data_IF_313194575342
#
_entry.id   IF_313194575342
#
_cell.length_a   1.000
_cell.length_b   1.000
_cell.length_c   1.000
_cell.angle_alpha   90.00
_cell.angle_beta   90.00
_cell.angle_gamma   90.00
#
_symmetry.space_group_name_H-M   'P 1'
#
loop_
_entity.id
_entity.type
_entity.pdbx_description
1 polymer ?
#
# COMPACT_ATOMS: atom_id res chain seq x y z
N UNK A 1 -6.57 35.75 27.75
CA UNK A 1 -5.30 34.90 28.90
C UNK A 1 -6.41 33.69 28.98
N UNK A 2 -5.10 32.59 28.99
CA UNK A 2 -6.20 31.30 29.70
C UNK A 2 -4.38 30.30 29.10
N UNK A 3 -3.81 30.10 30.18
CA UNK A 3 -2.52 28.70 29.99
C UNK A 3 -3.54 27.12 29.93
N UNK A 4 -2.91 26.52 29.29
CA UNK A 4 -3.47 24.82 29.68
C UNK A 4 -2.81 24.24 27.93
N UNK A 5 -1.13 24.29 28.29
CA UNK A 5 0.10 23.03 28.08
C UNK A 5 -0.32 22.29 28.84
N UNK A 6 -1.03 20.89 28.13
CA UNK A 6 -0.51 19.38 29.12
C UNK A 6 0.84 18.91 27.68
N UNK A 7 1.76 18.36 28.09
CA UNK A 7 2.93 18.27 27.20
C UNK A 7 3.06 16.61 27.61
N UNK A 8 2.82 16.09 26.50
CA UNK A 8 2.80 14.33 26.70
C UNK A 8 4.31 14.39 25.85
N UNK A 9 5.11 13.71 26.90
CA UNK A 9 6.27 13.50 25.81
C UNK A 9 6.30 12.30 25.93
N UNK A 10 6.51 11.56 24.15
CA UNK A 10 6.41 10.47 24.44
C UNK A 10 8.25 10.36 23.34
N UNK A 11 9.20 9.35 24.24
CA UNK A 11 10.62 8.86 24.11
C UNK A 11 10.24 8.26 22.64
N UNK A 12 11.51 8.74 22.01
CA UNK A 12 11.72 8.22 20.48
C UNK A 12 13.01 7.07 20.92
N UNK A 13 12.97 5.86 21.25
CA UNK A 13 13.82 4.41 21.43
C UNK A 13 14.63 4.49 19.70
N UNK A 14 15.74 4.61 19.73
CA UNK A 14 16.26 4.05 18.46
C UNK A 14 17.00 3.17 18.63
N UNK A 15 16.93 1.85 17.68
CA UNK A 15 17.56 0.79 17.70
C UNK A 15 18.57 0.64 16.61
N UNK A 16 19.73 0.48 16.54
CA UNK A 16 20.66 -0.10 15.68
C UNK A 16 20.67 -1.68 15.59
N UNK A 17 21.13 -2.09 15.18
CA UNK A 17 22.08 -3.19 14.73
C UNK A 17 22.05 -3.88 13.15
N UNK A 18 23.00 -3.38 12.27
CA UNK A 18 24.49 -4.34 12.34
C UNK A 18 24.02 -5.51 11.97
N UNK A 19 25.17 -5.68 11.01
CA UNK A 19 25.30 -6.98 10.22
C UNK A 19 25.91 -8.49 10.92
N UNK A 20 25.27 -9.69 10.48
CA UNK A 20 26.18 -10.51 10.64
C UNK A 20 26.19 -11.46 9.15
N UNK A 21 27.45 -11.89 9.09
CA UNK A 21 27.76 -12.65 7.75
C UNK A 21 27.87 -13.74 8.57
N UNK A 22 27.87 -15.00 7.74
CA UNK A 22 27.75 -16.98 8.34
C UNK A 22 28.21 -17.35 7.06
N UNK A 23 29.58 -17.28 6.73
CA UNK A 23 29.88 -18.28 6.07
C UNK A 23 30.62 -20.04 6.82
N UNK A 24 29.93 -21.31 6.57
CA UNK A 24 30.62 -22.29 6.87
C UNK A 24 30.24 -23.61 6.37
N UNK A 25 30.65 -24.59 5.89
CA UNK A 25 30.49 -25.54 5.35
C UNK A 25 30.58 -27.07 5.70
N UNK A 26 29.95 -27.87 5.34
CA UNK A 26 29.76 -29.45 5.58
C UNK A 26 29.26 -30.46 4.73
N UNK A 27 30.02 -31.14 4.54
CA UNK A 27 29.19 -32.62 3.21
C UNK A 27 29.45 -33.84 4.44
N UNK A 28 27.98 -34.45 4.20
CA UNK A 28 27.84 -35.39 4.53
C UNK A 28 27.39 -36.12 3.41
N UNK A 29 27.75 -37.86 3.50
CA UNK A 29 27.82 -38.93 2.27
C UNK A 29 26.79 -40.07 2.80
N UNK A 30 25.56 -40.51 1.81
CA UNK A 30 25.16 -41.49 1.78
C UNK A 30 24.26 -42.27 3.07
N UNK A 31 23.70 -43.16 2.67
CA UNK A 31 24.06 -44.36 1.65
C UNK A 31 22.44 -45.11 1.32
N UNK A 32 22.51 -45.75 0.55
CA UNK A 32 21.60 -47.23 -0.33
C UNK A 32 20.05 -46.77 -0.17
N UNK A 33 19.39 -47.17 -1.61
CA UNK A 33 18.29 -48.08 -2.06
C UNK A 33 17.91 -49.15 -1.34
N UNK A 34 16.98 -49.14 -0.50
CA UNK A 34 16.60 -50.68 0.10
C UNK A 34 15.21 -50.89 -1.03
N UNK A 35 15.17 -52.05 -1.84
CA UNK A 35 13.71 -52.46 -2.46
C UNK A 35 12.79 -52.38 -1.37
N UNK A 36 11.93 -52.57 -2.14
CA UNK A 36 10.76 -52.83 -1.35
C UNK A 36 9.92 -54.12 -1.65
N UNK A 37 9.50 -54.49 -0.31
CA UNK A 37 8.63 -55.78 -0.75
C UNK A 37 7.37 -56.06 -1.72
N UNK A 38 7.35 -57.19 -2.32
CA UNK A 38 6.06 -57.85 -3.23
C UNK A 38 4.83 -56.95 -2.41
N UNK A 39 3.61 -56.78 -3.29
CA UNK A 39 2.47 -56.31 -2.81
C UNK A 39 1.89 -57.72 -2.30
N UNK A 40 0.94 -57.78 -1.13
CA UNK A 40 0.55 -59.06 -0.90
C UNK A 40 -0.86 -59.63 -2.10
N UNK A 41 -1.07 -60.62 -1.97
CA UNK A 41 -2.51 -61.09 -3.33
C UNK A 41 -4.08 -60.40 -2.85
N UNK A 42 -4.84 -60.22 -3.24
CA UNK A 42 -5.64 -59.57 -3.59
C UNK A 42 -6.89 -60.03 -2.70
N UNK A 43 -7.48 -59.24 -2.16
CA UNK A 43 -8.85 -59.51 -1.22
C UNK A 43 -9.78 -58.62 -1.82
N UNK A 44 -10.83 -59.96 -1.52
CA UNK A 44 -12.22 -59.54 -2.22
C UNK A 44 -12.86 -58.03 -2.29
N UNK A 45 -13.07 -58.00 -3.35
CA UNK A 45 -14.22 -56.67 -3.08
C UNK A 45 -15.30 -56.57 -2.57
N UNK A 46 -15.53 -55.57 -1.58
CA UNK A 46 -16.60 -55.55 -0.28
C UNK A 46 -17.59 -55.19 -1.65
N UNK A 47 -19.29 -55.41 -1.27
CA UNK A 47 -20.09 -55.42 -1.76
C UNK A 47 -20.49 -53.76 -2.44
N UNK A 48 -21.19 -53.35 -3.21
CA UNK A 48 -21.32 -52.24 -4.12
C UNK A 48 -21.63 -51.22 -2.87
N UNK A 49 -21.08 -50.30 -2.48
CA UNK A 49 -21.42 -48.92 -1.80
C UNK A 49 -22.44 -48.18 -2.65
N UNK A 50 -23.53 -47.53 -1.78
CA UNK A 50 -24.74 -46.92 -1.88
C UNK A 50 -23.85 -45.81 -3.40
N UNK A 51 -24.26 -45.10 -4.40
CA UNK A 51 -23.61 -43.90 -5.04
C UNK A 51 -23.69 -43.21 -4.14
N UNK A 52 -22.49 -42.00 -4.61
CA UNK A 52 -22.89 -40.81 -3.67
C UNK A 52 -23.68 -40.32 -4.15
N UNK A 53 -23.84 -39.42 -2.76
CA UNK A 53 -24.70 -38.04 -2.84
C UNK A 53 -24.39 -36.99 -4.36
N UNK A 54 -25.25 -36.91 -4.79
CA UNK A 54 -25.16 -35.65 -5.56
C UNK A 54 -24.06 -34.76 -5.17
N UNK A 55 -23.00 -34.57 -5.98
CA UNK A 55 -21.81 -33.36 -5.75
C UNK A 55 -22.27 -32.29 -5.33
N UNK A 56 -22.14 -31.81 -3.58
CA UNK A 56 -22.66 -30.73 -3.66
C UNK A 56 -22.50 -29.40 -4.24
N UNK A 57 -23.27 -28.50 -4.33
CA UNK A 57 -22.78 -27.07 -5.19
C UNK A 57 -21.39 -26.75 -5.15
N UNK A 58 -20.41 -26.20 -5.61
CA UNK A 58 -19.54 -25.99 -5.13
C UNK A 58 -20.06 -24.99 -3.98
N UNK A 59 -18.84 -24.75 -2.97
CA UNK A 59 -19.02 -23.83 -1.62
C UNK A 59 -19.10 -22.29 -2.64
N UNK A 60 -20.28 -21.51 -2.20
CA UNK A 60 -20.74 -20.63 -2.03
C UNK A 60 -19.38 -19.98 -2.63
N UNK A 61 -19.83 -19.69 -4.10
CA UNK A 61 -18.36 -18.62 -5.16
C UNK A 61 -18.11 -17.13 -3.89
N UNK A 62 -17.71 -16.77 -3.41
CA UNK A 62 -17.55 -15.71 -2.40
C UNK A 62 -18.02 -14.72 -3.01
N UNK A 63 -18.96 -13.45 -2.85
CA UNK A 63 -19.37 -12.92 -3.69
C UNK A 63 -18.06 -12.15 -4.13
N UNK A 64 -16.87 -11.64 -4.16
CA UNK A 64 -15.36 -11.53 -3.96
C UNK A 64 -14.97 -11.90 -5.44
N UNK A 65 -15.35 -12.79 -6.00
CA UNK A 65 -14.78 -13.26 -7.01
C UNK A 65 -15.74 -12.57 -8.91
N UNK A 66 -16.83 -11.87 -8.38
CA UNK A 66 -18.09 -11.76 -9.66
C UNK A 66 -17.79 -10.34 -10.22
N UNK A 67 -16.30 -9.50 -9.95
CA UNK A 67 -16.44 -8.04 -10.51
C UNK A 67 -15.02 -8.23 -11.45
N UNK A 68 -14.30 -9.46 -11.62
CA UNK A 68 -13.17 -9.81 -12.50
C UNK A 68 -13.37 -9.81 -13.84
N UNK A 69 -14.09 -9.77 -14.54
CA UNK A 69 -15.03 -9.77 -16.40
C UNK A 69 -16.07 -8.61 -16.21
N UNK A 70 -15.80 -7.17 -15.73
CA UNK A 70 -16.54 -6.00 -16.73
C UNK A 70 -16.50 -4.68 -15.84
N UNK A 71 -16.15 -4.81 -14.58
CA UNK A 71 -16.00 -3.46 -13.96
C UNK A 71 -15.35 -2.24 -14.96
N UNK A 72 -15.95 -1.04 -15.20
CA UNK A 72 -14.91 -0.12 -15.77
C UNK A 72 -13.62 0.16 -15.41
N UNK A 73 -12.50 -0.05 -16.12
CA UNK A 73 -11.46 0.25 -15.55
C UNK A 73 -11.47 1.81 -14.77
N UNK A 74 -10.44 1.87 -13.77
CA UNK A 74 -10.45 3.13 -12.68
C UNK A 74 -9.07 3.78 -13.06
N UNK A 75 -9.05 4.74 -12.45
CA UNK A 75 -7.69 5.68 -12.36
C UNK A 75 -7.06 5.03 -10.96
N UNK A 76 -5.98 5.35 -10.51
CA UNK A 76 -5.42 4.83 -9.29
C UNK A 76 -3.75 6.11 -9.01
N UNK A 77 -4.64 7.04 -8.24
CA UNK A 77 -3.68 8.34 -8.19
C UNK A 77 -2.85 8.09 -6.73
N UNK A 78 -1.68 7.71 -7.21
CA UNK A 78 -0.54 7.68 -5.94
C UNK A 78 0.38 9.08 -5.85
N UNK A 79 0.45 9.02 -4.51
CA UNK A 79 2.03 10.10 -3.94
C UNK A 79 3.02 9.28 -4.58
N UNK A 80 3.84 9.39 -5.28
CA UNK A 80 5.25 8.96 -5.63
C UNK A 80 6.52 9.92 -4.44
N UNK A 81 6.21 10.72 -4.05
CA UNK A 81 7.04 11.71 -3.35
C UNK A 81 7.33 13.02 -2.90
N UNK A 82 7.55 13.36 -1.92
CA UNK A 82 7.27 15.13 -1.61
C UNK A 82 8.78 15.27 -1.69
N UNK A 83 9.10 16.88 -2.22
CA UNK A 83 9.88 17.55 -2.32
C UNK A 83 10.15 18.82 -1.79
N UNK A 84 11.00 18.88 -0.85
CA UNK A 84 11.20 19.95 0.22
C UNK A 84 12.42 21.08 -0.67
N UNK A 85 12.08 22.39 -1.05
CA UNK A 85 13.15 23.55 -1.09
C UNK A 85 13.24 24.41 0.14
N UNK A 86 13.98 25.00 0.05
CA UNK A 86 14.15 26.09 0.87
C UNK A 86 13.39 27.20 1.20
N UNK A 87 12.01 27.32 0.34
CA UNK A 87 10.93 27.75 0.52
C UNK A 87 9.26 27.46 -0.02
N UNK A 88 9.23 25.86 -0.47
CA UNK A 88 8.60 25.13 -0.47
C UNK A 88 7.98 23.69 -0.37
N UNK A 89 7.08 22.80 -0.79
CA UNK A 89 6.97 21.77 -1.00
C UNK A 89 6.10 21.70 -2.02
N UNK A 90 6.45 20.48 -2.84
CA UNK A 90 6.14 19.84 -3.94
C UNK A 90 5.56 18.89 -3.98
N UNK A 91 4.50 18.15 -4.15
CA UNK A 91 4.14 16.59 -4.02
C UNK A 91 4.02 16.23 -5.58
N UNK A 92 4.82 15.10 -5.76
CA UNK A 92 4.54 13.89 -7.28
C UNK A 92 3.25 13.12 -6.85
N UNK A 93 2.42 12.88 -7.79
CA UNK A 93 1.92 12.01 -8.23
C UNK A 93 1.98 11.74 -9.99
N UNK A 94 1.28 10.45 -9.80
CA UNK A 94 0.60 9.60 -11.08
C UNK A 94 -0.21 9.10 -10.62
N UNK A 95 -0.68 8.71 -12.25
CA UNK A 95 -2.24 7.95 -12.00
C UNK A 95 -1.42 6.15 -12.80
N UNK A 96 -1.45 5.51 -11.74
CA UNK A 96 -0.78 4.26 -12.20
C UNK A 96 -1.52 3.33 -12.51
N UNK A 97 -2.96 3.47 -12.77
CA UNK A 97 -4.09 2.83 -13.13
C UNK A 97 -4.31 2.70 -14.58
N UNK A 98 -4.81 2.35 -15.46
CA UNK A 98 -5.13 1.99 -17.26
C UNK A 98 -6.33 2.86 -17.71
N UNK A 99 -7.07 3.71 -16.53
CA UNK A 99 -8.25 4.99 -17.25
C UNK A 99 -7.81 6.26 -16.80
N UNK A 100 -8.45 7.01 -17.65
CA UNK A 100 -8.69 8.17 -17.29
C UNK A 100 -9.97 8.22 -16.77
N UNK A 101 -9.91 9.56 -15.41
CA UNK A 101 -11.43 9.89 -15.18
C UNK A 101 -11.74 11.54 -14.95
N UNK A 102 -12.48 11.69 -15.59
CA UNK A 102 -12.82 13.21 -15.72
C UNK A 102 -12.83 13.42 -14.01
N UNK A 103 -13.03 14.82 -13.65
CA UNK A 103 -13.04 15.71 -12.30
C UNK A 103 -11.75 16.50 -11.70
N UNK A 104 -12.17 17.24 -10.33
CA UNK A 104 -10.81 17.72 -9.96
C UNK A 104 -11.08 17.31 -8.62
N UNK A 105 -9.58 17.10 -7.92
CA UNK A 105 -9.11 16.99 -6.88
C UNK A 105 -8.37 17.55 -6.20
N UNK A 106 -8.17 17.68 -4.64
CA UNK A 106 -7.63 18.56 -3.74
C UNK A 106 -6.07 17.50 -3.64
N UNK A 107 -4.56 17.95 -3.49
CA UNK A 107 -3.51 17.61 -2.49
C UNK A 107 -3.48 18.36 -1.35
N UNK A 108 -3.86 17.11 -0.33
CA UNK A 108 -3.58 17.58 1.25
C UNK A 108 -1.76 17.11 1.73
N UNK A 109 -1.27 18.32 2.30
CA UNK A 109 0.12 17.96 3.29
C UNK A 109 -0.65 18.34 4.96
N UNK A 110 0.15 17.25 5.70
CA UNK A 110 -0.51 16.97 7.26
C UNK A 110 1.02 17.37 7.52
N UNK A 111 1.49 17.83 8.40
CA UNK A 111 2.05 18.00 9.89
C UNK A 111 1.80 17.73 11.40
N UNK A 112 2.61 17.16 12.17
CA UNK A 112 2.20 17.09 13.33
C UNK A 112 1.33 18.14 13.99
N UNK A 113 1.44 19.75 13.52
CA UNK A 113 0.70 20.67 14.46
C UNK A 113 -0.34 21.90 13.54
N UNK A 114 0.17 21.36 11.89
CA UNK A 114 -0.81 21.48 10.99
C UNK A 114 -1.16 21.27 9.92
N UNK A 115 -2.47 21.05 9.21
CA UNK A 115 -2.13 20.80 7.60
C UNK A 115 -2.72 21.84 6.49
N UNK A 116 -2.24 21.72 5.33
CA UNK A 116 -2.83 22.52 4.60
C UNK A 116 -3.45 21.50 3.04
N UNK A 117 -4.67 22.00 2.75
CA UNK A 117 -5.17 21.61 1.68
C UNK A 117 -5.13 22.22 0.56
N UNK A 118 -4.95 21.77 -0.74
CA UNK A 118 -4.97 22.90 -1.92
C UNK A 118 -6.29 23.11 -2.36
N UNK A 119 -6.91 23.94 -3.15
CA UNK A 119 -7.92 24.08 -4.03
C UNK A 119 -8.29 22.80 -4.58
N UNK A 120 -9.08 22.37 -5.07
CA UNK A 120 -9.40 20.95 -6.02
C UNK A 120 -9.56 21.79 -7.56
N UNK A 121 -8.04 21.72 -8.16
CA UNK A 121 -7.82 22.09 -9.17
C UNK A 121 -6.77 21.02 -10.03
N UNK A 122 -6.84 20.07 -9.57
CA UNK A 122 -5.74 19.19 -10.03
C UNK A 122 -6.30 18.00 -11.25
N UNK A 123 -6.29 17.93 -12.37
CA UNK A 123 -7.02 16.65 -12.85
C UNK A 123 -6.11 16.15 -12.86
N UNK A 124 -7.06 13.92 -13.04
CA UNK A 124 -6.32 13.24 -13.62
C UNK A 124 -5.49 12.74 -14.24
N UNK A 125 -4.13 12.17 -14.06
CA UNK A 125 -2.97 12.41 -15.04
C UNK A 125 -3.33 11.16 -16.02
N UNK A 126 -2.95 11.30 -17.49
CA UNK A 126 -2.97 10.23 -18.23
C UNK A 126 -2.46 8.53 -17.79
N UNK A 127 -3.29 7.88 -18.03
CA UNK A 127 -2.43 6.34 -17.37
C UNK A 127 -0.94 6.12 -17.64
N UNK A 128 -0.35 5.64 -16.27
CA UNK A 128 0.93 5.94 -16.39
C UNK A 128 1.40 7.23 -16.54
N UNK A 129 0.97 8.25 -16.33
CA UNK A 129 1.83 9.79 -16.48
C UNK A 129 1.51 10.33 -14.58
N UNK A 130 2.62 11.33 -14.51
CA UNK A 130 2.39 11.60 -13.27
C UNK A 130 2.90 13.19 -13.48
N UNK A 131 2.26 13.85 -12.69
CA UNK A 131 2.12 15.31 -12.33
C UNK A 131 2.59 15.81 -10.67
N UNK A 132 3.15 17.71 -10.92
CA UNK A 132 3.85 17.42 -9.99
C UNK A 132 2.98 18.90 -9.59
N UNK A 133 2.67 18.80 -8.27
CA UNK A 133 1.82 20.48 -7.69
C UNK A 133 2.60 21.76 -7.63
N UNK A 134 2.02 22.92 -7.98
CA UNK A 134 2.25 24.36 -7.50
C UNK A 134 3.32 24.09 -5.97
N UNK A 135 4.05 25.23 -5.34
CA UNK A 135 4.46 25.43 -4.42
C UNK A 135 3.78 25.74 -3.20
N UNK A 136 3.86 24.57 -2.37
CA UNK A 136 3.30 25.11 -1.32
C UNK A 136 3.94 25.54 -0.21
N UNK A 137 3.52 26.74 0.19
CA UNK A 137 5.06 27.71 1.09
C UNK A 137 4.76 26.73 2.35
N UNK A 138 6.09 27.00 2.38
CA UNK A 138 5.97 25.88 4.14
C UNK A 138 5.80 26.78 5.65
N UNK A 139 5.31 27.84 5.25
CA UNK A 139 4.60 28.57 6.31
C UNK A 139 3.38 27.84 6.68
N UNK A 140 2.82 27.55 5.56
CA UNK A 140 1.52 26.74 5.49
C UNK A 140 1.42 25.34 6.38
N UNK A 141 2.53 24.97 6.65
CA UNK A 141 2.36 23.50 7.11
C UNK A 141 3.33 23.74 8.83
N UNK A 142 3.34 24.94 9.19
CA UNK A 142 3.82 25.58 10.56
C UNK A 142 5.15 25.44 10.34
N UNK A 143 5.71 25.45 9.04
CA UNK A 143 7.76 25.43 8.90
C UNK A 143 7.84 26.70 7.93
N UNK A 144 8.49 27.59 8.64
CA UNK A 144 8.50 29.26 8.14
C UNK A 144 9.71 29.34 7.67
N UNK A 145 10.83 28.07 7.73
CA UNK A 145 12.07 28.20 7.75
C UNK A 145 12.46 27.02 6.44
N UNK A 146 11.62 26.01 6.27
CA UNK A 146 11.85 25.01 5.35
C UNK A 146 12.82 24.16 6.14
N UNK A 147 12.99 24.08 7.28
CA UNK A 147 14.21 23.59 8.00
C UNK A 147 14.11 22.87 9.35
N UNK A 148 12.97 22.79 9.38
CA UNK A 148 11.96 21.70 10.63
C UNK A 148 12.31 20.67 10.50
N UNK A 149 12.51 19.42 11.05
CA UNK A 149 12.62 17.92 11.04
C UNK A 149 10.81 17.32 11.70
N UNK A 150 10.35 16.87 10.50
CA UNK A 150 9.40 16.19 10.95
C UNK A 150 8.64 15.30 9.79
N UNK A 151 8.00 14.82 10.36
CA UNK A 151 6.96 13.71 9.38
C UNK A 151 5.82 14.35 8.74
N UNK A 152 5.74 14.81 7.02
CA UNK A 152 4.83 15.13 6.61
C UNK A 152 3.85 13.67 5.94
N UNK A 153 2.77 14.18 5.87
CA UNK A 153 1.94 13.08 5.35
C UNK A 153 1.21 13.74 4.24
N UNK A 154 1.62 13.89 2.91
CA UNK A 154 1.30 13.86 1.86
C UNK A 154 -0.33 12.70 0.93
N UNK A 155 -1.53 13.81 0.62
CA UNK A 155 -2.39 12.77 0.43
C UNK A 155 -2.67 13.30 -1.24
N UNK A 156 -2.95 12.51 -1.97
CA UNK A 156 -4.06 12.90 -3.48
C UNK A 156 -5.51 12.63 -3.13
N UNK A 157 -5.96 13.35 -3.54
CA UNK A 157 -7.73 12.93 -3.78
C UNK A 157 -8.29 13.12 -1.99
N UNK A 158 -8.03 13.76 -1.29
CA UNK A 158 -8.13 13.91 0.03
C UNK A 158 -9.50 13.62 0.36
N UNK A 159 -10.25 14.68 -0.85
CA UNK A 159 -11.47 14.62 -0.44
C UNK A 159 -12.37 13.65 -0.94
N UNK A 160 -11.75 12.16 -1.43
CA UNK A 160 -12.25 11.14 -2.00
C UNK A 160 -13.83 11.60 -3.74
N UNK A 161 -13.14 12.50 -4.26
CA UNK A 161 -13.71 13.04 -5.28
C UNK A 161 -13.55 12.43 -6.61
N UNK A 162 -12.11 11.75 -6.94
CA UNK A 162 -12.45 10.48 -7.78
C UNK A 162 -12.46 9.35 -7.74
N UNK A 163 -12.96 8.23 -8.33
CA UNK A 163 -13.66 6.50 -7.97
C UNK A 163 -12.34 6.27 -8.23
N UNK A 164 -11.24 5.45 -7.37
CA UNK A 164 -9.84 4.85 -8.09
C UNK A 164 -10.52 3.06 -7.65
N UNK A 165 -9.18 2.90 -8.59
CA UNK A 165 -8.73 1.78 -8.39
C UNK A 165 -8.42 0.96 -7.13
N UNK A 166 -7.85 1.87 -6.01
CA UNK A 166 -7.11 1.69 -4.64
C UNK A 166 -6.67 2.55 -3.89
N UNK A 167 -7.96 2.88 -3.10
CA UNK A 167 -7.97 4.47 -2.10
C UNK A 167 -6.85 4.39 -1.21
N UNK A 168 -6.45 3.12 -1.05
CA UNK A 168 -5.21 2.95 -0.04
C UNK A 168 -4.18 3.28 -0.54
N UNK A 169 -3.65 4.01 -1.36
CA UNK A 169 -2.27 3.99 -1.56
C UNK A 169 -2.13 5.59 -1.79
N UNK A 170 -3.19 6.16 -1.77
CA UNK A 170 -3.27 7.57 -2.08
C UNK A 170 -2.38 8.68 -1.50
N UNK A 171 -1.84 8.35 0.03
CA UNK A 171 -0.98 8.32 0.47
C UNK A 171 0.44 8.23 1.04
N UNK A 172 1.14 9.12 1.91
CA UNK A 172 2.67 8.82 1.62
C UNK A 172 3.63 9.32 2.78
N UNK A 173 4.00 8.98 3.88
CA UNK A 173 4.26 9.90 4.52
C UNK A 173 6.33 9.81 4.54
N UNK A 174 6.73 11.20 4.84
CA UNK A 174 8.01 11.57 4.70
C UNK A 174 9.02 12.36 5.70
N UNK A 175 9.71 11.89 5.85
CA UNK A 175 10.70 12.76 6.69
C UNK A 175 11.60 13.35 6.54
N UNK A 176 11.74 14.78 6.58
CA UNK A 176 12.61 15.99 6.51
C UNK A 176 13.34 16.38 7.15
#
# INVERSE_FOLDING_TARGET
>A
MNPARRRVAVAMAAAIAACGDGTGPSADAGPARADAPPPPPDAAAPPDAPPPPPDAPPPDASPDAAWRDGAPPLPDLIVRGVTRTTTAYRVEFCNDGDATAPGRFRVELAAPEQAYATPAAFAVPGPGACAVTGDITCGLLGDPGCDRSFAVTARVDSDDAIAEADESNNAVVVTF
#
